data_IF_940789049040
#
_entry.id   IF_940789049040
#
_cell.length_a   1.000
_cell.length_b   1.000
_cell.length_c   1.000
_cell.angle_alpha   90.00
_cell.angle_beta   90.00
_cell.angle_gamma   90.00
#
_symmetry.space_group_name_H-M   'P 1'
#
loop_
_entity.id
_entity.type
_entity.pdbx_description
1 polymer ?
#
# COMPACT_ATOMS: atom_id res chain seq x y z
N UNK A 1 -5.51 -18.62 -31.84
CA UNK A 1 -6.00 -18.56 -30.28
C UNK A 1 -4.51 -18.59 -29.55
N UNK A 2 -3.93 -18.02 -28.86
CA UNK A 2 -2.92 -17.91 -28.19
C UNK A 2 -2.78 -18.82 -26.97
N UNK A 3 -2.19 -19.99 -26.54
CA UNK A 3 -2.41 -20.40 -25.14
C UNK A 3 -1.45 -20.00 -24.28
N UNK A 4 -1.80 -19.09 -23.60
CA UNK A 4 -1.57 -18.63 -22.37
C UNK A 4 0.16 -19.94 -21.48
N UNK A 5 0.41 -20.49 -21.91
CA UNK A 5 1.64 -21.41 -21.11
C UNK A 5 1.98 -20.89 -19.42
N UNK A 6 0.92 -20.66 -18.86
CA UNK A 6 1.13 -19.85 -17.64
C UNK A 6 2.33 -20.80 -16.86
N UNK A 7 3.46 -19.80 -16.99
CA UNK A 7 4.94 -20.23 -16.00
C UNK A 7 4.67 -20.81 -14.58
N UNK A 8 5.09 -22.21 -15.01
CA UNK A 8 5.86 -23.29 -14.12
C UNK A 8 7.31 -23.25 -13.80
N UNK A 9 7.00 -21.89 -13.47
CA UNK A 9 8.58 -21.33 -13.43
C UNK A 9 8.82 -21.15 -11.29
N UNK A 10 9.61 -22.48 -11.13
CA UNK A 10 10.56 -22.71 -9.95
C UNK A 10 9.79 -23.21 -8.93
N UNK A 11 8.88 -24.71 -8.55
CA UNK A 11 8.60 -24.74 -7.83
C UNK A 11 9.95 -25.77 -7.18
N UNK A 12 11.31 -25.39 -7.45
CA UNK A 12 11.94 -26.41 -7.40
C UNK A 12 12.99 -25.62 -6.48
N UNK A 13 13.10 -26.38 -4.88
CA UNK A 13 14.06 -25.77 -3.38
C UNK A 13 13.00 -24.43 -2.93
N UNK A 14 12.32 -24.41 -2.70
CA UNK A 14 11.51 -23.54 -1.61
C UNK A 14 12.52 -24.06 -0.36
N UNK A 15 13.14 -23.94 0.48
CA UNK A 15 13.81 -24.57 1.36
C UNK A 15 13.17 -24.22 2.74
N UNK A 16 13.40 -25.02 3.50
CA UNK A 16 12.42 -25.48 4.93
C UNK A 16 12.49 -24.09 5.54
N UNK A 17 11.62 -23.41 6.28
CA UNK A 17 11.50 -21.69 6.66
C UNK A 17 11.62 -20.89 6.58
N UNK A 18 11.67 -20.87 4.68
CA UNK A 18 11.47 -19.98 3.62
C UNK A 18 10.55 -18.42 4.25
N UNK A 19 9.27 -18.95 4.66
CA UNK A 19 8.27 -17.92 5.60
C UNK A 19 8.23 -17.76 6.74
N UNK A 20 9.20 -18.43 7.74
CA UNK A 20 9.20 -18.61 8.99
C UNK A 20 8.98 -20.47 9.77
N UNK A 21 8.88 -21.01 10.92
CA UNK A 21 8.31 -21.87 11.16
C UNK A 21 7.80 -21.77 12.40
N UNK A 22 6.11 -22.22 12.44
CA UNK A 22 5.33 -22.03 12.85
C UNK A 22 5.82 -23.75 13.78
N UNK A 23 5.22 -23.30 14.76
CA UNK A 23 5.15 -23.94 16.43
C UNK A 23 3.69 -23.97 16.70
N UNK A 24 2.67 -24.69 17.54
CA UNK A 24 1.60 -25.43 17.99
C UNK A 24 1.24 -23.85 18.82
N UNK A 25 2.12 -22.83 19.41
CA UNK A 25 1.75 -21.92 20.03
C UNK A 25 1.12 -20.64 19.27
N UNK A 26 1.51 -20.76 17.67
CA UNK A 26 1.06 -19.76 16.53
C UNK A 26 -0.05 -20.09 16.51
N UNK A 27 -1.44 -20.98 16.42
CA UNK A 27 -2.41 -21.66 16.47
C UNK A 27 -3.30 -20.21 16.03
N UNK A 28 -3.13 -19.21 16.92
CA UNK A 28 -4.39 -18.03 16.70
C UNK A 28 -3.71 -16.95 16.29
N UNK A 29 -2.38 -17.07 15.45
CA UNK A 29 -1.80 -15.73 15.18
C UNK A 29 -1.97 -16.27 13.42
N UNK A 30 -1.92 -17.29 12.93
CA UNK A 30 -2.12 -17.84 11.77
C UNK A 30 -3.41 -18.56 11.55
N UNK A 31 -4.48 -18.02 12.32
CA UNK A 31 -5.83 -19.02 12.33
C UNK A 31 -6.71 -18.70 11.15
N UNK A 32 -6.58 -17.50 10.30
CA UNK A 32 -7.29 -17.35 9.10
C UNK A 32 -6.21 -17.55 8.17
N UNK A 33 -5.38 -18.30 8.35
CA UNK A 33 -4.36 -18.95 6.96
C UNK A 33 -4.91 -20.56 7.48
N UNK A 34 -5.03 -20.88 8.25
CA UNK A 34 -5.71 -22.02 8.69
C UNK A 34 -6.94 -23.09 8.53
N UNK A 35 -7.81 -21.78 8.37
CA UNK A 35 -8.78 -22.38 7.90
C UNK A 35 -9.27 -21.54 6.55
N UNK A 36 -8.64 -20.93 6.18
CA UNK A 36 -8.80 -21.05 4.06
C UNK A 36 -8.06 -22.50 4.26
N UNK A 37 -7.05 -23.00 4.42
CA UNK A 37 -6.49 -24.01 4.41
C UNK A 37 -7.76 -25.21 4.35
N UNK A 38 -8.41 -25.63 5.58
CA UNK A 38 -9.06 -26.51 6.12
C UNK A 38 -10.51 -26.55 4.90
N UNK A 39 -10.74 -25.03 4.19
CA UNK A 39 -11.83 -24.97 3.39
C UNK A 39 -11.36 -25.66 1.77
N UNK A 40 -9.93 -25.13 1.58
CA UNK A 40 -9.83 -25.11 -0.02
C UNK A 40 -8.99 -26.47 -0.22
N UNK A 41 -8.28 -26.74 0.88
CA UNK A 41 -7.36 -28.05 0.49
C UNK A 41 -8.14 -29.38 0.74
N UNK A 42 -8.20 -29.36 2.46
CA UNK A 42 -9.46 -30.14 2.98
C UNK A 42 -10.96 -30.00 2.70
N UNK A 43 -11.56 -28.85 2.08
CA UNK A 43 -12.76 -29.45 2.03
C UNK A 43 -13.77 -29.97 3.03
N UNK A 44 -13.00 -29.02 4.18
CA UNK A 44 -14.02 -29.04 5.93
C UNK A 44 -14.64 -27.81 5.95
N UNK A 45 -15.65 -27.29 6.55
CA UNK A 45 -16.38 -26.21 7.27
C UNK A 45 -15.85 -26.31 8.94
N UNK A 46 -14.91 -25.14 9.17
CA UNK A 46 -14.05 -24.91 10.09
C UNK A 46 -14.99 -24.76 11.48
N UNK A 47 -16.63 -24.75 11.39
CA UNK A 47 -17.51 -24.83 12.26
C UNK A 47 -18.04 -26.07 12.55
N UNK A 48 -17.66 -26.92 11.55
CA UNK A 48 -18.75 -28.54 12.21
C UNK A 48 -16.96 -28.61 12.79
N UNK A 49 -16.10 -28.78 12.60
CA UNK A 49 -14.74 -29.59 13.46
C UNK A 49 -14.99 -29.74 14.77
N UNK A 50 -14.64 -30.93 15.28
CA UNK A 50 -14.39 -30.45 17.03
C UNK A 50 -12.89 -29.64 17.07
N UNK A 51 -12.71 -29.16 18.62
CA UNK A 51 -11.42 -28.82 19.01
C UNK A 51 -10.74 -29.20 18.44
N UNK A 52 -10.35 -30.60 19.26
CA UNK A 52 -9.26 -31.60 19.43
C UNK A 52 -9.07 -32.15 17.86
N UNK A 53 -9.90 -32.31 16.91
CA UNK A 53 -9.38 -32.40 15.46
C UNK A 53 -8.99 -31.40 14.72
N UNK A 54 -9.71 -30.09 15.60
CA UNK A 54 -8.82 -29.20 14.49
C UNK A 54 -7.37 -28.85 14.48
N UNK A 55 -6.99 -29.25 16.30
CA UNK A 55 -5.47 -29.17 16.76
C UNK A 55 -4.93 -30.50 15.62
N UNK A 56 -5.39 -31.64 15.66
CA UNK A 56 -4.43 -32.61 14.77
C UNK A 56 -4.60 -31.98 13.46
N UNK A 57 -5.21 -31.28 12.00
CA UNK A 57 -5.71 -30.66 11.70
C UNK A 57 -4.06 -29.46 11.37
N UNK A 58 -4.06 -28.93 12.61
CA UNK A 58 -3.46 -27.77 12.54
C UNK A 58 -1.93 -28.49 12.57
N UNK A 59 -1.47 -29.92 12.82
CA UNK A 59 -0.37 -30.23 12.93
C UNK A 59 -0.21 -30.55 11.57
N UNK A 60 -0.69 -31.30 10.51
CA UNK A 60 -0.35 -31.28 9.17
C UNK A 60 0.12 -30.08 8.45
N UNK A 61 -1.05 -28.95 8.80
CA UNK A 61 -0.92 -27.80 8.48
C UNK A 61 0.80 -27.08 8.70
N UNK A 62 1.16 -27.46 9.82
CA UNK A 62 2.03 -26.84 10.01
C UNK A 62 3.32 -27.80 9.66
N UNK A 63 3.67 -28.84 9.18
CA UNK A 63 4.24 -29.34 8.16
C UNK A 63 3.65 -28.83 7.02
N UNK A 64 3.09 -29.07 6.05
CA UNK A 64 2.89 -28.26 4.79
C UNK A 64 3.34 -26.98 4.66
N UNK A 65 3.29 -26.12 5.57
CA UNK A 65 4.07 -24.68 6.02
C UNK A 65 5.70 -24.62 5.95
N UNK A 66 6.17 -25.73 6.71
CA UNK A 66 7.10 -25.21 7.32
C UNK A 66 8.12 -25.92 6.18
N UNK A 67 7.46 -27.01 5.74
CA UNK A 67 8.34 -27.75 4.24
C UNK A 67 7.79 -26.84 2.96
N UNK A 68 6.99 -26.03 2.97
CA UNK A 68 6.83 -25.35 1.85
C UNK A 68 6.30 -26.13 0.49
N UNK A 69 5.10 -26.86 0.86
CA UNK A 69 4.54 -28.05 0.17
C UNK A 69 3.07 -28.08 -0.06
N UNK A 70 2.87 -26.26 0.52
CA UNK A 70 1.31 -26.14 -0.06
C UNK A 70 1.14 -25.37 -1.03
N UNK A 71 0.24 -25.94 -1.91
CA UNK A 71 -0.37 -25.52 -3.10
C UNK A 71 -0.16 -24.33 -3.77
N UNK A 72 -0.72 -23.71 -3.11
CA UNK A 72 -0.58 -21.70 -3.48
C UNK A 72 -0.05 -20.77 -1.83
N UNK A 73 0.41 -19.90 -2.92
CA UNK A 73 1.58 -19.03 -1.48
C UNK A 73 0.53 -18.41 -0.72
N UNK A 74 -1.04 -18.14 -1.28
CA UNK A 74 -1.72 -17.45 -0.68
C UNK A 74 -1.84 -18.11 0.98
N UNK A 75 -1.58 -19.38 1.45
CA UNK A 75 -1.59 -19.86 2.67
C UNK A 75 -0.42 -19.84 3.37
N UNK A 76 0.47 -19.07 3.17
CA UNK A 76 1.64 -18.63 3.88
C UNK A 76 1.11 -17.28 4.73
N UNK A 77 0.85 -16.09 3.55
CA UNK A 77 0.06 -15.20 4.24
C UNK A 77 -1.36 -14.37 3.81
N UNK A 78 -2.02 -14.73 3.93
CA UNK A 78 -3.65 -14.55 3.65
C UNK A 78 -3.53 -12.88 3.59
N UNK A 79 -3.24 -12.25 4.68
CA UNK A 79 -3.81 -10.49 4.78
C UNK A 79 -3.33 -10.26 3.31
N UNK A 80 -1.88 -10.47 3.08
CA UNK A 80 -1.00 -9.79 1.73
C UNK A 80 -1.76 -10.46 0.39
N UNK A 81 -2.05 -11.35 0.41
CA UNK A 81 -3.12 -11.77 -0.38
C UNK A 81 -3.46 -11.01 -1.00
N UNK A 82 -4.89 -11.18 0.23
CA UNK A 82 -6.05 -9.89 -0.14
C UNK A 82 -6.24 -8.99 -0.06
N UNK A 83 -5.11 -7.93 0.27
CA UNK A 83 -5.09 -7.08 0.55
C UNK A 83 -4.25 -6.57 -1.39
N UNK A 84 -3.52 -7.88 -1.94
CA UNK A 84 -2.97 -7.44 -3.49
C UNK A 84 -4.28 -7.76 -4.27
N UNK A 85 -5.28 -8.38 -3.87
CA UNK A 85 -6.43 -8.66 -4.46
C UNK A 85 -8.07 -7.43 -4.30
N UNK A 86 -7.35 -6.95 -3.64
CA UNK A 86 -8.10 -5.93 -2.98
C UNK A 86 -8.25 -4.59 -4.30
N UNK A 87 -6.62 -4.31 -3.83
CA UNK A 87 -5.96 -3.17 -4.79
C UNK A 87 -5.93 -3.57 -6.52
N UNK A 88 -6.11 -4.70 -7.06
CA UNK A 88 -6.28 -5.39 -8.17
C UNK A 88 -7.50 -4.91 -8.51
N UNK A 89 -8.56 -5.40 -7.72
CA UNK A 89 -10.02 -5.30 -7.91
C UNK A 89 -10.50 -3.29 -8.35
N UNK A 90 -9.97 -2.88 -7.04
CA UNK A 90 -10.11 -1.47 -7.32
C UNK A 90 -9.49 -1.01 -7.91
N UNK A 91 -8.54 -1.17 -8.68
CA UNK A 91 -7.91 -0.66 -9.78
C UNK A 91 -6.83 0.19 -9.08
N UNK A 92 -6.07 0.15 -7.86
CA UNK A 92 -5.04 0.75 -7.40
C UNK A 92 -3.99 -0.20 -7.92
N UNK A 93 -2.44 0.64 -7.98
CA UNK A 93 -1.40 0.23 -8.05
C UNK A 93 -1.09 -1.38 -7.06
N UNK A 94 -1.12 -2.26 -7.45
CA UNK A 94 -0.26 -3.02 -6.59
C UNK A 94 0.81 -2.74 -6.07
N UNK A 95 0.77 -2.79 -4.30
CA UNK A 95 1.84 -2.90 -3.35
C UNK A 95 3.06 -3.87 -4.30
N UNK A 96 3.86 -3.41 -4.56
CA UNK A 96 5.08 -4.10 -5.43
C UNK A 96 5.38 -5.01 -3.75
N UNK A 97 5.68 -6.03 -4.58
CA UNK A 97 6.72 -7.01 -3.45
C UNK A 97 8.05 -6.94 -3.66
N UNK A 98 8.70 -6.12 -2.12
CA UNK A 98 10.00 -5.08 -2.39
C UNK A 98 10.99 -6.09 -2.76
N UNK A 99 10.79 -6.43 -4.16
CA UNK A 99 12.27 -6.74 -4.86
C UNK A 99 13.34 -5.85 -4.98
N UNK A 100 13.51 -5.25 -4.22
CA UNK A 100 15.21 -4.79 -3.84
C UNK A 100 14.97 -3.37 -5.26
N UNK A 101 14.41 -3.16 -6.06
CA UNK A 101 14.76 -2.36 -7.24
C UNK A 101 13.30 -1.35 -6.82
N UNK A 102 13.80 0.34 -6.10
CA UNK A 102 13.17 1.18 -5.92
C UNK A 102 13.83 1.79 -6.95
N UNK A 103 12.22 1.73 -7.87
CA UNK A 103 12.26 2.80 -9.51
C UNK A 103 12.25 3.83 -8.86
N UNK A 104 13.38 4.99 -9.26
CA UNK A 104 13.28 6.24 -8.01
C UNK A 104 12.40 7.14 -9.51
N UNK A 105 12.44 6.79 -10.65
CA UNK A 105 11.54 7.64 -11.09
C UNK A 105 9.75 7.65 -11.00
N UNK A 106 9.96 6.54 -10.56
CA UNK A 106 7.91 5.88 -10.08
C UNK A 106 7.47 6.58 -8.78
N UNK A 107 8.58 6.72 -7.83
CA UNK A 107 8.56 7.38 -6.89
C UNK A 107 8.42 8.89 -6.71
N UNK A 108 8.89 9.28 -7.46
CA UNK A 108 8.89 11.13 -7.75
C UNK A 108 7.30 11.51 -8.39
N UNK A 109 7.21 10.75 -9.43
CA UNK A 109 5.72 10.75 -9.65
C UNK A 109 4.27 10.70 -8.50
N UNK A 110 5.07 9.17 -8.14
CA UNK A 110 3.97 8.68 -6.83
C UNK A 110 3.89 10.65 -5.73
N UNK A 111 4.72 10.89 -5.47
CA UNK A 111 5.07 12.30 -4.42
C UNK A 111 4.08 13.32 -4.82
N UNK A 112 4.78 13.76 -5.90
CA UNK A 112 4.08 14.89 -6.86
C UNK A 112 2.12 14.85 -6.95
N UNK A 113 2.05 13.61 -6.92
CA UNK A 113 0.44 13.09 -7.18
C UNK A 113 -0.21 13.80 -5.63
N UNK A 114 0.39 13.00 -4.81
CA UNK A 114 -0.36 12.92 -3.12
C UNK A 114 -0.12 14.63 -2.24
N UNK A 115 1.15 15.30 -3.30
CA UNK A 115 1.01 16.34 -2.86
C UNK A 115 -0.14 17.17 -3.62
N UNK A 116 -0.24 16.81 -4.96
CA UNK A 116 -1.35 17.70 -5.78
C UNK A 116 -2.38 17.52 -5.07
N UNK A 117 -2.85 16.15 -4.90
CA UNK A 117 -4.46 15.86 -3.90
C UNK A 117 -4.43 16.07 -2.18
N UNK A 118 -3.06 16.41 -1.98
CA UNK A 118 -3.56 17.10 -0.28
C UNK A 118 -3.60 18.89 -1.02
N UNK A 119 -2.69 19.06 -1.72
CA UNK A 119 -3.23 20.71 -1.79
C UNK A 119 -4.69 21.25 -2.47
N UNK A 120 -5.28 19.89 -3.05
CA UNK A 120 -6.91 20.40 -3.12
C UNK A 120 -7.87 20.14 -2.19
N UNK A 121 -7.73 19.10 -1.81
CA UNK A 121 -7.99 19.10 0.02
C UNK A 121 -7.65 20.22 0.93
N UNK A 122 -6.78 20.80 0.54
CA UNK A 122 -6.50 22.10 1.47
C UNK A 122 -7.29 22.90 0.66
N UNK A 123 -7.73 23.28 -0.05
CA UNK A 123 -8.53 23.97 -0.61
C UNK A 123 -9.72 24.27 -0.47
N UNK A 124 -10.57 23.27 -0.16
CA UNK A 124 -11.58 23.22 0.04
C UNK A 124 -11.74 23.11 1.12
N UNK A 125 -10.79 23.41 2.23
CA UNK A 125 -11.80 23.35 3.22
C UNK A 125 -11.01 25.32 4.23
N UNK A 126 -10.82 26.02 3.28
CA UNK A 126 -10.69 27.39 3.12
C UNK A 126 -11.94 27.92 3.06
N UNK A 127 -12.04 28.69 4.00
CA UNK A 127 -13.82 29.57 4.07
C UNK A 127 -14.05 30.66 3.09
N UNK A 128 -15.30 30.29 2.20
CA UNK A 128 -15.64 31.12 1.17
C UNK A 128 -15.14 32.58 1.30
N UNK A 129 -14.18 32.92 1.09
CA UNK A 129 -14.19 34.71 1.05
C UNK A 129 -14.80 35.31 0.16
N UNK A 130 -16.11 35.62 1.20
CA UNK A 130 -16.76 36.70 -0.14
C UNK A 130 -15.66 37.89 -0.41
N UNK A 131 -15.10 38.35 -1.60
CA UNK A 131 -14.22 38.83 -2.21
C UNK A 131 -15.18 39.31 -3.97
N UNK A 132 -14.83 40.53 -3.81
CA UNK A 132 -15.34 40.97 -4.98
C UNK A 132 -14.62 40.57 -5.74
N UNK A 133 -14.84 40.79 -6.98
CA UNK A 133 -13.44 40.42 -8.53
C UNK A 133 -12.62 41.26 -8.75
N UNK A 134 -12.67 42.46 -7.95
CA UNK A 134 -11.32 43.30 -8.15
C UNK A 134 -10.20 43.03 -7.25
N UNK A 135 -11.00 42.52 -5.68
CA UNK A 135 -9.98 42.37 -4.67
C UNK A 135 -9.60 41.18 -5.18
N UNK A 136 -9.84 39.76 -5.51
CA UNK A 136 -9.72 38.83 -5.81
C UNK A 136 -8.37 39.10 -7.41
N UNK A 137 -7.86 40.08 -8.04
CA UNK A 137 -7.12 40.62 -8.89
C UNK A 137 -6.50 40.84 -8.47
N UNK A 138 -6.46 42.07 -7.34
CA UNK A 138 -5.51 43.04 -6.21
C UNK A 138 -4.54 41.82 -5.69
N UNK A 139 -4.86 40.70 -5.32
CA UNK A 139 -4.48 39.56 -4.36
C UNK A 139 -3.83 38.72 -5.12
N UNK A 140 -4.15 38.33 -6.35
CA UNK A 140 -3.69 37.57 -7.30
C UNK A 140 -2.25 38.25 -7.61
N UNK A 141 -1.97 39.97 -8.23
CA UNK A 141 -1.04 40.64 -8.24
C UNK A 141 0.03 41.11 -7.45
N UNK A 142 -0.66 41.17 -5.77
CA UNK A 142 0.36 40.91 -4.57
C UNK A 142 1.41 39.79 -4.20
N UNK A 143 0.50 38.40 -4.46
CA UNK A 143 0.79 37.37 -4.64
C UNK A 143 2.15 36.59 -5.55
N UNK A 144 1.82 37.55 -7.15
CA UNK A 144 2.63 36.85 -7.73
C UNK A 144 4.13 38.30 -7.36
N UNK A 145 3.79 39.63 -7.07
CA UNK A 145 4.82 40.39 -6.68
C UNK A 145 5.62 39.98 -5.77
N UNK A 146 5.03 39.03 -4.73
CA UNK A 146 5.97 38.66 -3.33
C UNK A 146 6.71 36.82 -4.30
N UNK A 147 6.07 36.61 -4.83
CA UNK A 147 6.83 35.45 -5.39
C UNK A 147 8.01 35.78 -6.06
N UNK A 148 7.90 36.50 -6.91
CA UNK A 148 8.79 37.76 -7.78
C UNK A 148 10.15 37.87 -6.88
N UNK A 149 9.93 38.72 -5.75
CA UNK A 149 10.83 39.40 -5.35
C UNK A 149 11.35 38.60 -4.37
N UNK A 150 10.85 37.11 -3.66
CA UNK A 150 11.41 36.35 -2.78
C UNK A 150 12.16 35.26 -3.64
N UNK A 151 11.78 34.88 -5.24
CA UNK A 151 12.99 34.62 -6.69
C UNK A 151 14.07 35.28 -6.53
N UNK A 152 13.98 36.72 -6.39
CA UNK A 152 14.87 38.02 -6.88
C UNK A 152 15.99 37.82 -5.64
N UNK A 153 15.55 38.19 -4.15
CA UNK A 153 16.27 37.32 -2.82
C UNK A 153 16.87 36.50 -2.63
N UNK A 154 16.29 34.91 -3.34
CA UNK A 154 16.83 34.12 -3.40
C UNK A 154 18.14 33.82 -4.45
N UNK A 155 17.77 34.50 -5.75
CA UNK A 155 18.97 34.95 -6.68
C UNK A 155 20.37 36.40 -6.16
N UNK A 156 20.16 36.66 -4.94
CA UNK A 156 20.87 37.34 -4.23
C UNK A 156 20.63 39.01 -4.57
N UNK A 157 19.66 39.68 -5.24
CA UNK A 157 18.79 41.03 -5.92
C UNK A 157 18.40 41.28 -4.46
N UNK A 158 18.50 42.50 -4.07
CA UNK A 158 17.83 43.22 -3.51
C UNK A 158 16.29 43.64 -3.46
N UNK A 159 15.51 42.53 -3.30
CA UNK A 159 14.30 43.00 -3.73
C UNK A 159 13.59 43.60 -2.31
N UNK A 160 13.48 45.39 -2.07
CA UNK A 160 13.15 45.70 -1.00
C UNK A 160 12.05 45.14 -0.19
N UNK A 161 11.89 45.23 1.11
CA UNK A 161 11.17 44.68 1.85
C UNK A 161 9.73 45.19 1.54
N UNK A 162 8.60 44.20 0.54
CA UNK A 162 7.14 45.10 0.82
C UNK A 162 5.99 44.23 0.92
N UNK A 163 6.76 44.23 2.68
CA UNK A 163 5.71 43.95 3.48
C UNK A 163 4.48 44.75 4.23
N UNK A 164 3.50 44.88 4.23
CA UNK A 164 2.05 45.69 4.62
C UNK A 164 2.70 45.53 6.66
N UNK A 165 3.09 46.14 7.09
CA UNK A 165 2.90 46.37 8.52
C UNK A 165 1.39 46.56 8.74
N UNK A 166 0.49 45.63 9.43
CA UNK A 166 -0.29 45.58 10.10
C UNK A 166 -0.20 47.03 11.61
N UNK A 167 -0.54 48.12 11.84
CA UNK A 167 -0.77 49.35 12.30
C UNK A 167 -2.12 48.09 13.38
#
# INVERSE_FOLDING_TARGET
MRSKKKDKKNQASREYGTYGVLTPADMWDKESEFQAWLMEVKKLNPEIIPQVKMKEHFLGFMEDFNTVTMPHEKFYNLSKWEERQRAIRMGEPLPEEKQGVVNLMNDEEQLRLKQRDRRKMNVSSQPQIMMTQSQLTELRKVTHERVEADRLRKMGFDAGRKGVRYE
#
